data_IF_163497715353
#
_entry.id   IF_163497715353
#
_cell.length_a   1.000
_cell.length_b   1.000
_cell.length_c   1.000
_cell.angle_alpha   90.00
_cell.angle_beta   90.00
_cell.angle_gamma   90.00
#
_symmetry.space_group_name_H-M   'P 1'
#
loop_
_entity.id
_entity.type
_entity.pdbx_description
1 polymer ?
#
# COMPACT_ATOMS: atom_id res chain seq x y z
N UNK A 1 17.05 25.22 4.12
CA UNK A 1 16.22 24.25 3.93
C UNK A 1 17.03 22.87 3.96
N UNK A 2 17.72 21.60 4.60
CA UNK A 2 17.81 20.50 4.58
C UNK A 2 17.50 19.57 4.16
N UNK A 3 18.21 18.82 3.05
CA UNK A 3 17.41 17.99 2.38
C UNK A 3 18.49 16.62 2.85
N UNK A 4 18.27 15.34 3.22
CA UNK A 4 19.18 14.56 3.60
C UNK A 4 18.46 12.67 2.96
N UNK A 5 19.06 12.03 2.85
CA UNK A 5 18.67 11.07 2.70
C UNK A 5 18.81 10.40 3.84
N UNK A 6 17.22 9.75 4.06
CA UNK A 6 16.94 8.80 5.52
C UNK A 6 17.07 7.48 5.56
N UNK A 7 16.63 6.39 4.26
CA UNK A 7 16.88 5.52 4.26
C UNK A 7 17.75 4.95 2.64
N UNK A 8 18.78 4.15 2.84
CA UNK A 8 19.66 4.49 1.53
C UNK A 8 19.02 2.94 0.72
N UNK A 9 20.54 2.79 -0.30
CA UNK A 9 19.73 2.03 -1.15
C UNK A 9 20.70 0.58 -0.36
N UNK A 10 20.97 1.05 0.52
CA UNK A 10 21.78 -0.49 1.75
C UNK A 10 20.47 -1.12 2.80
N UNK A 11 19.39 -0.53 2.51
CA UNK A 11 18.07 -0.43 3.53
C UNK A 11 17.07 -1.19 2.83
N UNK A 12 16.38 -0.30 1.97
CA UNK A 12 15.43 -0.63 1.06
C UNK A 12 16.00 -0.77 -0.70
N UNK A 13 15.05 -1.36 -0.82
CA UNK A 13 14.98 -1.88 -2.41
C UNK A 13 13.79 -1.47 -3.46
N UNK A 14 13.84 -0.52 -4.14
CA UNK A 14 13.10 -0.41 -5.24
C UNK A 14 11.73 0.55 -4.18
N UNK A 15 11.59 1.21 -3.20
CA UNK A 15 10.51 1.48 -2.26
C UNK A 15 9.62 2.52 -3.16
N UNK A 16 8.42 2.32 -2.88
CA UNK A 16 7.48 3.13 -3.56
C UNK A 16 5.83 3.27 -2.85
N UNK A 17 5.04 2.34 -2.16
CA UNK A 17 4.11 3.03 -1.66
C UNK A 17 4.43 3.30 -0.09
N UNK A 18 4.04 4.36 0.13
CA UNK A 18 4.38 4.66 1.86
C UNK A 18 2.90 5.18 2.23
N UNK A 19 2.79 5.07 4.17
CA UNK A 19 2.27 5.54 4.70
C UNK A 19 2.64 5.80 5.84
N UNK A 20 2.30 7.19 6.61
CA UNK A 20 3.05 7.48 7.73
C UNK A 20 1.81 7.01 8.95
N UNK A 21 2.19 6.50 9.90
CA UNK A 21 1.47 5.92 11.47
C UNK A 21 2.58 7.10 12.38
N UNK A 22 2.31 6.92 13.64
CA UNK A 22 2.70 8.03 14.75
C UNK A 22 4.06 7.88 14.92
N UNK A 23 4.33 6.68 15.10
CA UNK A 23 5.72 5.96 15.66
C UNK A 23 6.74 5.34 14.27
N UNK A 24 6.27 5.10 13.26
CA UNK A 24 6.53 3.81 12.35
C UNK A 24 5.99 4.34 10.66
N UNK A 25 6.89 4.07 9.71
CA UNK A 25 5.88 4.16 8.51
C UNK A 25 5.65 2.81 7.88
N UNK A 26 5.01 2.79 7.15
CA UNK A 26 4.19 1.89 6.47
C UNK A 26 5.09 1.54 4.86
N UNK A 27 5.58 0.50 4.82
CA UNK A 27 6.75 0.91 3.16
C UNK A 27 6.51 -0.11 2.22
N UNK A 28 5.75 0.03 0.83
CA UNK A 28 6.24 -0.88 0.16
C UNK A 28 7.29 -1.32 -0.25
N UNK A 29 8.34 -1.76 -0.11
CA UNK A 29 10.07 -2.21 0.01
C UNK A 29 9.95 -3.17 -1.21
N UNK A 30 10.29 -2.93 -2.65
CA UNK A 30 9.91 -4.13 -3.58
C UNK A 30 8.53 -4.93 -3.60
N UNK A 31 8.97 -6.31 -2.66
CA UNK A 31 7.55 -7.28 -3.15
C UNK A 31 7.06 -7.25 -1.45
N UNK A 32 8.03 -6.77 -0.32
CA UNK A 32 7.17 -6.77 1.30
C UNK A 32 6.28 -5.20 1.43
N UNK A 33 5.15 -5.77 2.02
CA UNK A 33 4.92 -4.51 3.40
C UNK A 33 5.63 -4.97 4.61
N UNK A 34 6.38 -3.54 4.83
CA UNK A 34 6.89 -3.63 5.54
C UNK A 34 6.46 -2.24 6.51
N UNK A 35 7.12 -2.27 8.09
CA UNK A 35 7.00 -1.10 8.72
C UNK A 35 8.57 -0.82 8.89
N UNK A 36 8.59 0.77 9.33
CA UNK A 36 9.94 1.55 9.48
C UNK A 36 9.83 1.89 10.56
N UNK A 37 10.38 1.58 11.35
CA UNK A 37 10.70 2.17 13.02
C UNK A 37 11.24 3.89 12.95
N UNK A 38 10.75 4.83 13.14
CA UNK A 38 10.83 6.19 12.69
C UNK A 38 12.17 6.58 13.56
N UNK A 39 12.64 6.10 14.97
CA UNK A 39 13.50 6.35 15.56
C UNK A 39 15.05 5.51 15.40
N UNK A 40 14.79 4.20 15.41
CA UNK A 40 15.64 3.04 14.86
C UNK A 40 16.46 2.49 13.61
N UNK A 41 15.02 3.19 12.37
CA UNK A 41 15.57 2.65 11.28
C UNK A 41 15.17 1.35 10.91
N UNK A 42 14.66 0.52 11.85
CA UNK A 42 14.51 -0.90 12.11
C UNK A 42 13.47 -1.08 10.88
N UNK A 43 13.46 -2.07 10.09
CA UNK A 43 12.64 -2.58 9.03
C UNK A 43 11.89 -4.58 9.56
N UNK A 44 10.97 -3.67 9.76
CA UNK A 44 10.09 -5.30 10.46
C UNK A 44 9.10 -5.70 8.59
N UNK A 45 9.35 -6.75 8.49
CA UNK A 45 8.06 -7.72 7.12
C UNK A 45 6.66 -7.42 8.03
N UNK A 46 5.58 -6.87 7.34
CA UNK A 46 4.36 -7.17 8.07
C UNK A 46 3.59 -8.72 7.27
N UNK A 47 4.04 -8.41 5.53
CA UNK A 47 3.59 -9.36 4.26
C UNK A 47 4.09 -9.51 3.61
N UNK A 48 4.74 -11.13 2.55
CA UNK A 48 5.22 -10.93 1.49
C UNK A 48 4.07 -11.07 0.89
N UNK A 49 3.66 -9.93 -0.38
CA UNK A 49 2.76 -9.73 -1.22
C UNK A 49 3.31 -10.62 -2.38
N UNK A 50 4.31 -10.59 -2.87
CA UNK A 50 4.78 -11.06 -4.29
C UNK A 50 5.37 -10.49 -5.73
N UNK A 51 4.81 -8.94 -5.41
CA UNK A 51 4.81 -8.23 -5.99
C UNK A 51 5.19 -6.65 -5.70
N UNK A 52 5.61 -5.68 -6.79
CA UNK A 52 5.78 -4.13 -5.97
C UNK A 52 4.28 -3.75 -5.55
N UNK A 53 4.92 -3.08 -4.36
CA UNK A 53 3.58 -2.37 -3.63
C UNK A 53 3.45 -0.66 -4.53
N UNK A 54 2.44 -0.42 -5.15
CA UNK A 54 2.59 1.09 -5.39
C UNK A 54 1.62 2.28 -4.54
N UNK A 55 0.21 1.53 -4.14
CA UNK A 55 -0.31 2.42 -3.27
C UNK A 55 -0.48 1.57 -1.77
N UNK A 56 -0.34 2.74 -0.47
CA UNK A 56 -0.95 2.19 0.67
C UNK A 56 -1.68 3.04 1.40
N UNK A 57 -2.93 2.47 2.06
CA UNK A 57 -3.99 3.22 3.10
C UNK A 57 -4.18 2.24 3.58
N UNK A 58 -4.46 3.27 5.61
CA UNK A 58 -4.52 1.90 6.00
C UNK A 58 -6.55 2.65 6.47
N UNK A 59 -6.78 1.15 7.38
CA UNK A 59 -8.29 1.09 7.57
C UNK A 59 -8.23 1.80 9.04
N UNK A 60 -7.40 2.75 9.49
CA UNK A 60 -7.04 2.76 11.29
C UNK A 60 -7.90 1.71 12.21
N UNK A 61 -7.69 0.17 11.70
CA UNK A 61 -7.99 -0.36 12.77
C UNK A 61 -6.78 -1.75 12.32
N UNK A 62 -5.53 -1.08 11.97
CA UNK A 62 -4.52 -1.84 11.84
C UNK A 62 -4.78 -2.94 10.69
N UNK A 63 -5.15 -2.39 9.48
CA UNK A 63 -5.06 -3.29 8.40
C UNK A 63 -4.44 -2.76 7.54
N UNK A 64 -4.37 -2.96 6.24
CA UNK A 64 -3.48 -1.75 4.82
C UNK A 64 -4.16 -2.45 4.17
N UNK A 65 -4.65 -1.56 3.14
CA UNK A 65 -5.17 -1.42 1.29
C UNK A 65 -3.96 -1.46 1.12
N UNK A 66 -3.49 -2.15 0.04
CA UNK A 66 -2.60 -2.04 -0.96
C UNK A 66 -2.38 -2.46 -2.04
N UNK A 67 -1.86 -1.62 -3.31
CA UNK A 67 -2.69 -1.93 -4.77
C UNK A 67 -1.20 -1.98 -5.38
N UNK A 68 -1.20 -2.78 -6.84
CA UNK A 68 0.21 -2.98 -7.26
C UNK A 68 -0.05 -2.28 -8.72
N UNK A 69 0.80 -2.32 -9.55
CA UNK A 69 0.59 -1.29 -11.23
C UNK A 69 -0.18 -2.06 -11.97
N UNK A 70 -0.19 -3.63 -11.99
CA UNK A 70 -1.15 -4.43 -12.97
C UNK A 70 -2.28 -4.11 -12.61
N UNK A 71 -2.88 -4.03 -11.27
CA UNK A 71 -4.34 -4.02 -11.01
C UNK A 71 -5.11 -4.49 -10.08
N UNK A 72 -4.04 -5.07 -9.22
CA UNK A 72 -4.63 -6.02 -8.22
C UNK A 72 -4.64 -4.63 -7.09
N UNK A 73 -5.14 -4.99 -6.16
CA UNK A 73 -6.19 -4.53 -4.62
C UNK A 73 -5.97 -5.40 -3.61
N UNK A 74 -5.68 -5.20 -2.39
CA UNK A 74 -5.70 -6.20 -1.36
C UNK A 74 -5.45 -5.85 0.02
N UNK A 75 -5.83 -6.66 0.99
CA UNK A 75 -6.11 -5.78 2.35
C UNK A 75 -5.14 -6.82 2.94
N UNK A 76 -4.41 -6.20 3.53
CA UNK A 76 -3.30 -7.36 4.69
C UNK A 76 -3.60 -6.67 6.00
N UNK A 77 -3.83 -8.07 6.65
CA UNK A 77 -3.87 -8.38 8.11
C UNK A 77 -2.77 -8.19 8.82
N UNK A 78 -2.57 -7.26 9.93
CA UNK A 78 -1.83 -7.31 10.55
C UNK A 78 -0.67 -8.43 11.41
N UNK A 79 -1.23 -9.36 11.22
CA UNK A 79 -0.75 -10.65 10.90
C UNK A 79 -0.06 -11.39 9.25
N UNK A 80 0.10 -10.66 8.37
CA UNK A 80 0.60 -10.84 7.66
C UNK A 80 -0.59 -11.28 6.24
N UNK A 81 -1.67 -11.86 7.02
CA UNK A 81 -2.70 -12.47 5.97
C UNK A 81 -3.27 -11.32 5.00
N UNK A 82 -3.08 -11.88 3.77
CA UNK A 82 -3.63 -11.19 2.52
C UNK A 82 -4.83 -11.55 2.20
N UNK A 83 -5.92 -10.86 2.39
CA UNK A 83 -6.55 -10.80 1.26
C UNK A 83 -7.26 -9.91 -0.18
N UNK A 84 -6.83 -10.41 -1.16
CA UNK A 84 -7.06 -9.96 -2.48
C UNK A 84 -8.91 -9.55 -2.83
N UNK A 85 -8.51 -8.35 -3.12
CA UNK A 85 -10.21 -7.27 -2.87
C UNK A 85 -10.63 -7.27 -4.46
N UNK A 86 -9.80 -6.88 -5.80
CA UNK A 86 -9.69 -6.94 -6.60
C UNK A 86 -8.86 -6.92 -7.63
N UNK A 87 -9.11 -7.78 -8.49
CA UNK A 87 -8.09 -8.03 -9.76
C UNK A 87 -8.68 -6.96 -11.21
N UNK A 88 -8.24 -6.28 -11.36
CA UNK A 88 -8.55 -5.53 -13.07
C UNK A 88 -7.76 -5.74 -14.28
N UNK A 89 -6.31 -6.35 -13.78
CA UNK A 89 -5.48 -7.19 -14.63
C UNK A 89 -5.59 -7.46 -16.21
N UNK A 90 -6.69 -8.33 -16.23
CA UNK A 90 -7.52 -8.81 -17.45
C UNK A 90 -8.15 -7.54 -18.23
N UNK A 91 -8.75 -6.36 -17.57
CA UNK A 91 -9.36 -5.45 -18.21
C UNK A 91 -8.26 -4.32 -18.70
N UNK A 92 -6.79 -4.55 -18.51
CA UNK A 92 -5.60 -3.67 -18.80
C UNK A 92 -6.16 -2.29 -17.41
N UNK A 93 -6.97 -2.34 -16.41
CA UNK A 93 -7.08 -1.25 -15.69
C UNK A 93 -6.30 -0.96 -14.76
N UNK A 94 -4.64 -0.26 -14.66
CA UNK A 94 -4.06 0.22 -12.83
C UNK A 94 -5.02 0.36 -12.14
N UNK A 95 -3.63 0.17 -10.56
CA UNK A 95 -4.15 0.92 -9.65
C UNK A 95 -2.91 1.28 -9.11
N UNK A 96 -2.74 2.24 -9.48
CA UNK A 96 -1.30 3.14 -9.74
C UNK A 96 -1.35 3.69 -7.98
N UNK A 97 -2.06 4.04 -6.94
CA UNK A 97 -2.29 4.63 -6.06
C UNK A 97 -3.48 3.96 -5.77
N UNK A 98 -3.73 4.46 -4.23
CA UNK A 98 -5.02 4.28 -3.59
C UNK A 98 -5.08 5.03 -2.41
N UNK A 99 -6.79 5.97 -2.25
CA UNK A 99 -6.68 6.29 -0.98
C UNK A 99 -8.15 6.06 -0.37
N UNK A 100 -8.48 5.57 1.30
CA UNK A 100 -9.20 5.00 2.05
C UNK A 100 -9.86 5.89 2.45
N UNK A 101 -11.43 6.25 2.25
CA UNK A 101 -12.38 7.05 3.14
C UNK A 101 -13.49 6.26 4.37
N UNK A 102 -12.68 6.65 5.03
CA UNK A 102 -12.92 5.34 6.36
C UNK A 102 -14.37 5.52 6.99
N UNK A 103 -14.79 6.96 7.50
CA UNK A 103 -15.84 6.88 7.07
C UNK A 103 -17.33 6.60 6.41
N UNK A 104 -16.75 6.78 5.25
CA UNK A 104 -17.84 5.87 3.97
C UNK A 104 -17.56 4.61 3.93
N UNK A 105 -16.38 3.74 4.16
CA UNK A 105 -16.03 2.35 3.64
C UNK A 105 -15.69 2.79 2.19
N UNK A 106 -14.90 3.61 1.89
CA UNK A 106 -14.91 4.06 -0.14
C UNK A 106 -13.46 3.98 -0.53
N UNK A 107 -12.69 2.97 -1.06
CA UNK A 107 -11.51 3.08 -1.82
C UNK A 107 -12.06 3.57 -3.26
N UNK A 108 -10.99 4.48 -2.65
CA UNK A 108 -10.53 4.92 -4.24
C UNK A 108 -9.09 4.92 -5.44
N UNK A 109 -9.54 4.38 -6.21
CA UNK A 109 -8.43 4.12 -6.97
C UNK A 109 -8.22 4.52 -8.13
N UNK A 110 -7.15 5.16 -8.29
CA UNK A 110 -6.84 6.07 -9.89
C UNK A 110 -6.14 5.14 -10.75
N UNK A 111 -6.54 5.04 -12.18
CA UNK A 111 -6.87 4.31 -13.05
C UNK A 111 -5.82 4.78 -13.81
N UNK A 112 -4.57 5.48 -13.80
CA UNK A 112 -3.59 5.79 -14.60
C UNK A 112 -3.93 5.70 -16.23
N UNK A 113 -3.50 4.94 -16.91
CA UNK A 113 -3.43 4.54 -18.62
C UNK A 113 -5.29 4.93 -19.04
N UNK A 114 -6.24 4.57 -17.95
CA UNK A 114 -7.85 4.54 -18.33
C UNK A 114 -8.21 5.42 -17.71
N UNK A 115 -7.28 6.88 -17.67
CA UNK A 115 -7.75 7.60 -16.96
C UNK A 115 -9.28 8.10 -16.11
N UNK A 116 -9.50 7.29 -14.73
CA UNK A 116 -10.45 7.41 -14.31
C UNK A 116 -9.72 7.20 -12.77
N UNK A 117 -10.66 7.92 -12.15
CA UNK A 117 -10.74 7.38 -10.35
C UNK A 117 -11.46 6.95 -10.09
N UNK A 118 -11.86 5.62 -9.63
CA UNK A 118 -13.13 4.54 -9.35
C UNK A 118 -13.16 4.34 -7.77
N UNK A 119 -14.19 4.48 -7.90
CA UNK A 119 -14.65 4.53 -6.01
C UNK A 119 -15.22 3.27 -5.65
N UNK A 120 -14.57 2.24 -5.38
CA UNK A 120 -15.14 0.90 -4.36
C UNK A 120 -16.03 1.05 -3.21
N UNK A 121 -16.79 0.62 -3.01
CA UNK A 121 -18.04 0.81 -1.85
C UNK A 121 -17.17 -0.79 -0.73
N UNK A 122 -16.32 -0.73 -0.04
CA UNK A 122 -16.60 -1.72 0.63
C UNK A 122 -17.58 -2.52 1.51
N UNK A 123 -18.37 -3.75 1.06
CA UNK A 123 -19.48 -4.31 1.71
C UNK A 123 -18.61 -5.29 2.59
N UNK A 124 -19.56 -5.67 4.04
CA UNK A 124 -19.37 -6.17 4.75
C UNK A 124 -20.20 -7.32 4.64
N UNK A 125 -19.70 -8.59 4.54
CA UNK A 125 -20.64 -9.82 4.92
C UNK A 125 -21.08 -10.40 6.07
#
# INVERSE_FOLDING_TARGET
NEVSIWLDDKIVSKPNGIFAEDTYLVLGNSRFLETCDLKSNKLKIIADYGKGIDGIAADGKGNYFISDWSGNTSLVFPKGEILQLLDTSKQNINAADLCYITEKNILLIPTFFDNRVIAYKLIKD
#
